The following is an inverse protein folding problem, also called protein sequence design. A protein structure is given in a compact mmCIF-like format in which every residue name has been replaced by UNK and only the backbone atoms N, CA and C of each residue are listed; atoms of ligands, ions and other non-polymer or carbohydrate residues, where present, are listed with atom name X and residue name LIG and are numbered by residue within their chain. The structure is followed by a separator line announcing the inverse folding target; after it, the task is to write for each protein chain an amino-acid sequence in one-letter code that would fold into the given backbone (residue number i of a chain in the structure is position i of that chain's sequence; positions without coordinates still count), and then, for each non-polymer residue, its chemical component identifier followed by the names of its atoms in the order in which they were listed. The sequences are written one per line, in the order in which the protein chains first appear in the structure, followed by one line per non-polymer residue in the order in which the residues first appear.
data_IF_197950524038
#
_entry.id   IF_197950524038
#
_cell.length_a   1.000
_cell.length_b   1.000
_cell.length_c   1.000
_cell.angle_alpha   90.00
_cell.angle_beta   90.00
_cell.angle_gamma   90.00
#
_symmetry.space_group_name_H-M   'P 1'
#
loop_
_entity.id
_entity.type
_entity.pdbx_description
1 polymer ?
#
# COMPACT_ATOMS: atom_id res chain seq x y z
N UNK A 1 -38.50 49.48 -38.53
CA UNK A 1 -38.71 49.06 -37.23
C UNK A 1 -40.60 48.71 -36.77
N UNK A 2 -40.72 47.76 -35.84
CA UNK A 2 -41.64 47.61 -35.72
C UNK A 2 -41.94 46.47 -34.34
N UNK A 3 -42.17 47.35 -33.10
CA UNK A 3 -42.18 46.81 -31.94
C UNK A 3 -43.25 45.98 -31.71
N UNK A 4 -43.45 45.61 -30.59
CA UNK A 4 -44.86 44.97 -29.23
C UNK A 4 -45.53 43.74 -30.20
N UNK A 5 -44.98 42.57 -29.17
CA UNK A 5 -45.98 41.49 -28.33
C UNK A 5 -46.47 41.82 -27.21
N UNK A 6 -47.41 41.85 -26.76
CA UNK A 6 -47.87 42.32 -25.66
C UNK A 6 -48.15 40.55 -24.58
N UNK A 7 -49.35 40.53 -23.48
CA UNK A 7 -48.46 41.07 -22.03
C UNK A 7 -48.87 39.81 -21.25
N UNK A 8 -48.84 39.80 -19.92
CA UNK A 8 -49.94 39.40 -19.05
C UNK A 8 -49.37 38.43 -17.68
N UNK A 9 -49.07 38.77 -16.91
CA UNK A 9 -49.57 38.75 -15.31
C UNK A 9 -48.87 37.75 -14.24
N UNK A 10 -48.01 38.25 -13.35
CA UNK A 10 -48.12 37.98 -12.25
C UNK A 10 -48.59 36.12 -11.68
N UNK A 11 -47.84 35.58 -11.54
CA UNK A 11 -48.10 34.25 -10.46
C UNK A 11 -46.68 34.47 -9.42
N UNK A 12 -47.24 35.41 -8.18
CA UNK A 12 -46.58 34.20 -7.23
C UNK A 12 -45.13 33.85 -7.25
N UNK A 13 -44.09 34.67 -6.27
CA UNK A 13 -44.75 34.86 -4.67
C UNK A 13 -44.15 33.83 -3.84
N UNK A 14 -44.05 32.86 -4.82
CA UNK A 14 -43.46 31.71 -4.05
C UNK A 14 -42.19 30.74 -4.40
N UNK A 15 -41.68 30.46 -3.42
CA UNK A 15 -40.51 29.54 -3.68
C UNK A 15 -38.96 30.12 -4.06
N UNK A 16 -39.03 31.31 -3.46
CA UNK A 16 -37.15 31.60 -3.22
C UNK A 16 -36.89 30.82 -1.96
N UNK A 17 -37.67 29.67 -1.48
CA UNK A 17 -36.83 28.82 -0.86
C UNK A 17 -36.74 27.05 -1.03
N UNK A 18 -36.26 26.72 -1.98
CA UNK A 18 -36.32 25.43 -2.33
C UNK A 18 -34.74 25.08 -2.86
N UNK A 19 -33.48 26.21 -2.64
CA UNK A 19 -32.09 26.02 -3.02
C UNK A 19 -31.13 25.52 -1.32
N UNK A 20 -31.95 25.66 -0.60
CA UNK A 20 -30.92 25.83 1.02
C UNK A 20 -30.56 24.37 1.19
N UNK A 21 -31.60 23.37 0.94
CA UNK A 21 -31.90 21.97 1.67
C UNK A 21 -31.48 20.16 1.23
N UNK A 22 -30.98 19.89 -0.03
CA UNK A 22 -30.56 18.74 -0.53
C UNK A 22 -28.73 18.68 -0.86
N UNK A 23 -27.92 18.81 -0.12
CA UNK A 23 -26.86 18.55 -0.35
C UNK A 23 -26.29 17.52 0.80
N UNK A 24 -27.06 17.15 1.48
CA UNK A 24 -26.46 15.37 2.56
C UNK A 24 -26.74 14.35 1.56
N UNK A 25 -26.39 14.10 0.58
CA UNK A 25 -26.32 12.62 0.37
C UNK A 25 -25.10 12.73 -1.08
N UNK A 26 -24.03 12.78 -0.35
CA UNK A 26 -22.36 12.33 -0.74
C UNK A 26 -22.07 11.82 -0.45
N UNK A 27 -22.03 10.94 0.82
CA UNK A 27 -20.73 10.83 1.65
C UNK A 27 -21.38 9.63 2.51
N UNK A 28 -21.76 8.48 1.78
CA UNK A 28 -21.56 6.64 2.34
C UNK A 28 -21.33 5.80 1.52
N UNK A 29 -20.27 5.65 0.38
CA UNK A 29 -19.61 5.67 -0.55
C UNK A 29 -17.97 4.97 0.00
N UNK A 30 -17.29 6.79 0.74
CA UNK A 30 -16.35 6.57 0.81
C UNK A 30 -15.88 5.52 2.21
N UNK A 31 -16.46 5.41 3.45
CA UNK A 31 -16.57 4.31 4.24
C UNK A 31 -16.16 2.71 3.78
N UNK A 32 -16.42 2.50 2.66
CA UNK A 32 -16.25 0.55 2.61
C UNK A 32 -15.24 0.30 2.14
N UNK A 33 -14.25 1.33 1.64
CA UNK A 33 -12.45 1.02 1.57
C UNK A 33 -11.82 1.03 2.54
N UNK A 34 -12.17 1.40 3.63
CA UNK A 34 -10.75 1.34 4.34
C UNK A 34 -10.66 -0.03 4.86
N UNK A 35 -11.61 -0.73 4.94
CA UNK A 35 -11.30 -2.22 5.28
C UNK A 35 -10.90 -3.08 4.81
N UNK A 36 -10.68 -3.33 3.69
CA UNK A 36 -10.11 -4.24 2.65
C UNK A 36 -8.54 -4.37 3.01
N UNK A 37 -7.51 -3.69 3.95
CA UNK A 37 -6.34 -3.80 4.38
C UNK A 37 -6.02 -4.88 5.13
N UNK A 38 -6.76 -6.71 5.18
CA UNK A 38 -6.51 -7.06 6.08
C UNK A 38 -4.74 -7.75 5.72
N UNK A 39 -3.46 -7.32 6.19
CA UNK A 39 -2.39 -7.53 5.77
C UNK A 39 -2.29 -8.81 6.26
N UNK A 40 -2.42 -10.03 5.87
CA UNK A 40 -1.44 -11.20 6.33
C UNK A 40 -0.43 -10.93 7.42
N UNK A 41 -0.46 -11.26 8.63
CA UNK A 41 0.35 -11.01 9.60
C UNK A 41 1.58 -12.00 9.35
N UNK A 42 2.82 -11.82 8.95
CA UNK A 42 3.79 -12.35 8.78
C UNK A 42 4.20 -13.29 9.86
N UNK A 43 4.12 -14.57 9.88
CA UNK A 43 4.71 -15.71 10.71
C UNK A 43 6.02 -14.89 11.27
N UNK A 44 5.95 -15.74 12.82
CA UNK A 44 7.08 -15.25 14.11
C UNK A 44 8.43 -15.71 12.77
N UNK A 45 8.86 -16.98 12.07
CA UNK A 45 9.75 -17.55 11.27
C UNK A 45 9.75 -16.37 10.00
N UNK A 46 9.24 -15.90 9.41
CA UNK A 46 9.39 -15.32 8.57
C UNK A 46 9.74 -13.90 8.91
N UNK A 47 8.95 -13.43 9.83
CA UNK A 47 9.70 -11.73 10.23
C UNK A 47 11.37 -12.24 10.94
N UNK A 48 11.49 -13.30 11.88
CA UNK A 48 13.17 -13.50 11.89
C UNK A 48 13.86 -13.48 10.63
N UNK A 49 13.49 -14.74 9.80
CA UNK A 49 14.00 -14.35 8.54
C UNK A 49 14.59 -13.57 7.34
N UNK A 50 13.37 -12.07 7.61
CA UNK A 50 13.65 -11.15 7.26
C UNK A 50 14.72 -10.01 7.93
N UNK A 51 14.54 -10.50 9.30
CA UNK A 51 15.45 -10.01 10.30
C UNK A 51 17.15 -10.59 9.87
N UNK A 52 17.25 -11.10 9.60
CA UNK A 52 18.33 -11.59 9.24
C UNK A 52 19.08 -11.33 7.41
N UNK A 53 18.22 -11.57 6.75
CA UNK A 53 18.32 -11.21 5.45
C UNK A 53 18.37 -9.32 5.08
N UNK A 54 17.67 -8.95 6.20
CA UNK A 54 18.27 -7.54 6.25
C UNK A 54 19.46 -7.35 7.14
N UNK A 55 20.05 -7.84 7.72
CA UNK A 55 21.24 -7.33 8.65
C UNK A 55 22.05 -7.15 8.17
N UNK A 56 22.56 -7.95 6.62
CA UNK A 56 23.61 -7.54 5.81
C UNK A 56 23.79 -6.12 5.73
N UNK A 57 22.51 -5.81 5.18
CA UNK A 57 22.51 -4.00 5.14
C UNK A 57 22.61 -3.06 5.88
N UNK A 58 22.55 -3.41 7.40
CA UNK A 58 22.60 -3.00 8.53
C UNK A 58 23.99 -2.64 9.14
N UNK A 59 24.92 -4.12 8.72
CA UNK A 59 26.14 -3.75 9.29
C UNK A 59 26.98 -3.14 8.40
N UNK A 60 28.31 -2.62 9.21
CA UNK A 60 29.04 -2.38 8.00
C UNK A 60 30.07 -3.31 8.32
N UNK A 61 30.81 -3.80 7.31
CA UNK A 61 31.53 -5.02 6.69
C UNK A 61 32.74 -4.44 6.55
N UNK A 62 34.08 -4.94 7.10
CA UNK A 62 34.98 -4.75 6.49
C UNK A 62 35.22 -5.13 5.15
N UNK A 63 35.80 -4.24 4.24
CA UNK A 63 36.04 -4.31 2.82
C UNK A 63 37.05 -5.00 2.32
N UNK A 64 37.66 -6.31 3.75
CA UNK A 64 38.81 -6.88 2.95
C UNK A 64 37.61 -8.16 3.51
N UNK A 65 36.41 -8.38 4.00
CA UNK A 65 35.84 -9.40 4.12
C UNK A 65 34.76 -9.47 3.28
N UNK A 66 34.31 -8.38 3.11
CA UNK A 66 33.13 -8.60 2.09
C UNK A 66 33.48 -6.95 1.10
N UNK A 67 34.78 -7.61 -0.01
CA UNK A 67 34.66 -6.26 -1.06
C UNK A 67 33.85 -5.45 -1.88
N UNK A 68 32.98 -6.48 -2.22
CA UNK A 68 31.89 -5.67 -3.35
C UNK A 68 30.27 -6.31 -3.12
N UNK A 69 29.28 -6.07 -3.99
CA UNK A 69 28.26 -6.59 -4.19
C UNK A 69 28.07 -7.81 -4.77
N UNK A 70 29.33 -8.67 -5.57
CA UNK A 70 29.44 -9.47 -5.84
C UNK A 70 30.08 -11.24 -4.88
N UNK A 71 30.56 -10.38 -3.63
CA UNK A 71 31.25 -11.12 -2.53
C UNK A 71 29.85 -12.32 -1.97
N UNK A 72 30.22 -13.63 -1.68
CA UNK A 72 28.86 -14.25 -1.39
C UNK A 72 29.07 -14.12 0.22
N UNK A 73 27.86 -13.55 0.23
CA UNK A 73 27.30 -13.47 2.08
C UNK A 73 27.12 -15.27 2.65
N UNK A 74 27.54 -15.80 3.49
CA UNK A 74 27.25 -16.95 3.53
C UNK A 74 26.64 -16.95 5.18
N UNK A 75 25.50 -17.50 5.15
CA UNK A 75 24.61 -17.57 6.66
C UNK A 75 24.49 -19.29 7.08
N UNK A 76 25.43 -19.27 7.94
CA UNK A 76 25.25 -20.65 8.82
C UNK A 76 24.09 -20.63 9.83
N UNK A 77 23.27 -21.82 9.80
CA UNK A 77 21.92 -21.91 10.76
C UNK A 77 22.52 -23.15 11.76
N UNK A 78 22.76 -23.05 12.89
CA UNK A 78 22.77 -23.64 13.83
C UNK A 78 21.92 -23.88 14.85
N UNK A 79 21.34 -25.64 14.85
CA UNK A 79 20.03 -25.75 15.86
C UNK A 79 18.74 -25.34 15.64
N UNK A 80 18.53 -24.71 14.27
CA UNK A 80 17.45 -24.18 13.99
C UNK A 80 16.72 -25.91 13.03
N UNK A 81 15.14 -25.43 13.17
CA UNK A 81 14.05 -26.32 12.50
C UNK A 81 14.14 -26.38 11.20
N UNK A 82 14.35 -27.54 10.20
CA UNK A 82 13.92 -27.40 9.06
C UNK A 82 13.13 -26.29 8.51
N UNK A 83 12.01 -26.11 8.77
CA UNK A 83 10.89 -24.94 8.71
C UNK A 83 11.59 -23.97 8.14
N UNK A 84 11.97 -23.18 9.64
CA UNK A 84 12.95 -21.90 9.79
C UNK A 84 13.93 -22.12 8.53
N UNK A 85 14.62 -23.07 8.17
CA UNK A 85 15.57 -23.15 7.36
C UNK A 85 14.77 -23.06 5.78
N UNK A 86 13.92 -23.61 5.61
CA UNK A 86 13.12 -23.54 4.19
C UNK A 86 12.90 -21.84 3.86
N UNK A 87 12.16 -21.32 5.21
CA UNK A 87 11.75 -20.22 4.84
C UNK A 87 12.89 -19.17 4.69
N UNK A 88 13.98 -19.15 5.38
CA UNK A 88 14.67 -18.84 5.24
C UNK A 88 15.46 -18.61 3.78
N UNK A 89 15.77 -20.05 2.87
CA UNK A 89 15.92 -20.03 1.71
C UNK A 89 14.86 -19.39 0.67
N UNK A 90 13.76 -19.49 1.09
CA UNK A 90 12.31 -18.79 -0.04
C UNK A 90 12.79 -17.20 0.04
N UNK A 91 13.11 -16.92 1.23
CA UNK A 91 13.22 -15.42 1.27
C UNK A 91 14.61 -14.54 0.51
N UNK A 92 15.83 -15.41 0.49
CA UNK A 92 16.84 -15.42 -0.41
C UNK A 92 16.68 -15.32 -1.52
N UNK A 93 15.92 -16.12 -2.06
CA UNK A 93 15.78 -17.05 -3.33
C UNK A 93 14.91 -16.25 -3.83
N UNK A 94 13.63 -15.26 -3.18
CA UNK A 94 12.93 -14.80 -4.28
C UNK A 94 13.15 -13.41 -4.49
N UNK A 95 14.51 -12.37 -3.84
CA UNK A 95 15.88 -11.56 -5.14
C UNK A 95 16.63 -12.02 -6.14
N UNK A 96 16.68 -13.15 -5.78
CA UNK A 96 17.53 -13.28 -7.23
C UNK A 96 16.57 -13.59 -8.55
N UNK A 97 15.33 -13.76 -8.58
CA UNK A 97 15.11 -14.40 -9.32
C UNK A 97 14.51 -12.47 -10.04
N UNK A 98 14.28 -11.60 -9.46
CA UNK A 98 14.12 -10.14 -9.91
C UNK A 98 15.07 -9.02 -10.29
N UNK A 99 17.20 -9.76 -10.29
CA UNK A 99 17.79 -9.18 -10.64
C UNK A 99 18.22 -9.72 -11.78
N UNK A 100 17.11 -11.13 -12.82
CA UNK A 100 18.30 -11.72 -13.43
C UNK A 100 16.86 -11.82 -15.10
N UNK A 101 16.62 -10.48 -15.15
CA UNK A 101 15.89 -10.48 -16.40
C UNK A 101 16.25 -9.32 -16.78
#
# INVERSE_FOLDING_TARGET
MQPKNKPQREHRRYAWTRIVRTAVSGSHVTFILVGYAHGQEASEYQVKAAYLYNFDKSAQWPPQILPDDTAPLVIGVFGGDQAFVDILKDMVGRKAFQHGG
#
